data_IF_064162410126
#
_entry.id   IF_064162410126
#
_cell.length_a   1.000
_cell.length_b   1.000
_cell.length_c   1.000
_cell.angle_alpha   90.00
_cell.angle_beta   90.00
_cell.angle_gamma   90.00
#
_symmetry.space_group_name_H-M   'P 1'
#
loop_
_entity.id
_entity.type
_entity.pdbx_description
1 polymer ?
#
# COMPACT_ATOMS: atom_id res chain seq x y z
N UNK A 1 -23.48 -2.60 7.61
CA UNK A 1 -22.36 -2.38 7.81
C UNK A 1 -20.98 -2.99 7.19
N UNK A 2 -19.87 -1.78 7.05
CA UNK A 2 -19.13 -2.16 5.57
C UNK A 2 -18.14 -3.22 6.12
N UNK A 3 -17.74 -4.03 5.53
CA UNK A 3 -16.96 -4.90 5.93
C UNK A 3 -15.43 -4.64 5.90
N UNK A 4 -14.28 -4.39 6.57
CA UNK A 4 -12.94 -4.21 6.73
C UNK A 4 -12.81 -5.18 5.74
N UNK A 5 -11.35 -4.76 4.82
CA UNK A 5 -10.51 -6.24 4.25
C UNK A 5 -9.40 -5.18 4.25
N UNK A 6 -8.37 -6.34 4.40
CA UNK A 6 -7.35 -5.93 4.21
C UNK A 6 -6.40 -6.97 3.23
N UNK A 7 -5.03 -6.35 2.59
CA UNK A 7 -4.57 -7.26 1.26
C UNK A 7 -3.02 -6.54 1.75
N UNK A 8 -2.02 -7.79 1.59
CA UNK A 8 -0.47 -7.83 1.92
C UNK A 8 0.00 -8.30 0.66
N UNK A 9 0.72 -7.20 0.19
CA UNK A 9 1.14 -6.66 -0.94
C UNK A 9 3.10 -6.99 -0.45
N UNK A 10 3.76 -8.12 -1.03
CA UNK A 10 5.34 -8.59 -0.40
C UNK A 10 6.22 -8.24 -1.48
N UNK A 11 7.21 -7.62 -1.12
CA UNK A 11 8.13 -6.99 -2.21
C UNK A 11 8.00 -6.14 -2.83
N UNK A 12 6.98 -4.95 -2.51
CA UNK A 12 6.99 -3.70 -3.15
C UNK A 12 8.10 -2.88 -3.39
N UNK A 13 8.21 -3.11 -5.45
CA UNK A 13 9.41 -2.33 -5.73
C UNK A 13 8.49 -1.23 -6.57
N UNK A 14 9.56 -0.58 -7.03
CA UNK A 14 9.29 1.23 -7.20
C UNK A 14 7.86 0.88 -8.88
N UNK A 15 7.91 -0.24 -9.74
CA UNK A 15 6.97 -0.34 -10.39
C UNK A 15 5.51 -0.96 -10.55
N UNK A 16 5.55 -2.03 -11.23
CA UNK A 16 4.38 -2.58 -10.85
C UNK A 16 3.56 -2.85 -9.11
N UNK A 17 4.14 -2.97 -8.81
CA UNK A 17 3.76 -3.49 -7.07
C UNK A 17 3.06 -2.33 -6.77
N UNK A 18 4.15 -1.12 -6.75
CA UNK A 18 3.10 0.25 -6.24
C UNK A 18 2.06 0.78 -6.94
N UNK A 19 1.63 0.31 -8.15
CA UNK A 19 0.24 0.16 -8.59
C UNK A 19 -0.78 -0.63 -8.18
N UNK A 20 -0.67 -2.26 -7.85
CA UNK A 20 -1.15 -2.76 -7.13
C UNK A 20 -1.81 -2.27 -5.85
N UNK A 21 -0.65 -1.58 -4.95
CA UNK A 21 -1.00 -0.59 -3.64
C UNK A 21 -2.00 -0.07 -3.94
N UNK A 22 -2.07 0.94 -4.64
CA UNK A 22 -2.44 2.29 -5.78
C UNK A 22 -3.90 1.69 -5.52
N UNK A 23 -4.23 0.66 -6.58
CA UNK A 23 -5.59 0.13 -6.84
C UNK A 23 -6.57 -0.73 -5.94
N UNK A 24 -5.92 -1.43 -4.83
CA UNK A 24 -6.42 -1.65 -3.90
C UNK A 24 -6.63 -0.99 -2.98
N UNK A 25 -5.63 0.26 -2.39
CA UNK A 25 -6.41 1.48 -2.01
C UNK A 25 -7.43 2.14 -2.59
N UNK A 26 -7.23 2.39 -3.46
CA UNK A 26 -8.77 2.64 -4.44
C UNK A 26 -10.00 1.75 -4.28
N UNK A 27 -10.16 0.86 -3.95
CA UNK A 27 -10.98 -0.55 -3.70
C UNK A 27 -11.03 -0.64 -2.62
N UNK A 28 -10.66 0.41 -1.22
CA UNK A 28 -11.39 0.35 -0.03
C UNK A 28 -10.15 -0.97 0.99
N UNK A 29 -9.16 -1.22 0.08
CA UNK A 29 -8.67 -2.28 1.25
C UNK A 29 -7.45 -1.37 2.18
N UNK A 30 -7.30 -1.96 2.98
CA UNK A 30 -5.91 -1.41 3.79
C UNK A 30 -5.12 -2.55 3.09
N UNK A 31 -3.77 -1.58 2.89
CA UNK A 31 -2.49 -2.14 2.02
C UNK A 31 -1.85 -2.51 2.83
N UNK A 32 -1.39 -3.52 3.53
CA UNK A 32 0.05 -3.66 4.23
C UNK A 32 1.13 -3.56 2.80
N UNK A 33 1.80 -2.87 2.73
CA UNK A 33 2.82 -2.86 2.10
C UNK A 33 4.35 -3.45 2.62
N UNK A 34 5.18 -4.37 2.16
CA UNK A 34 6.12 -5.27 2.37
C UNK A 34 7.24 -4.92 1.89
N UNK A 35 8.63 -4.25 2.09
CA UNK A 35 9.48 -4.25 1.11
C UNK A 35 11.02 -3.58 2.20
N UNK A 36 11.97 -4.65 1.67
CA UNK A 36 13.30 -4.92 2.46
C UNK A 36 13.46 -2.86 2.37
N UNK A 37 13.96 -2.15 3.61
CA UNK A 37 14.36 -0.54 3.54
C UNK A 37 12.62 0.01 3.23
N UNK A 38 11.68 0.23 4.43
CA UNK A 38 10.33 0.41 4.44
C UNK A 38 10.63 2.41 3.84
N UNK A 39 11.72 2.58 4.20
CA UNK A 39 11.52 4.10 4.16
C UNK A 39 11.70 4.32 2.79
N UNK A 40 12.06 3.67 1.64
CA UNK A 40 11.54 3.83 0.33
C UNK A 40 10.40 3.56 -0.25
N UNK A 41 9.24 3.20 0.85
CA UNK A 41 7.65 3.49 0.37
C UNK A 41 7.27 4.67 0.57
N UNK A 42 7.46 5.82 1.30
CA UNK A 42 7.38 7.35 1.82
C UNK A 42 7.00 7.56 0.54
N UNK A 43 7.45 7.79 -0.46
CA UNK A 43 6.45 8.12 -1.66
C UNK A 43 5.94 7.65 -2.08
N UNK A 44 5.02 6.61 -1.35
CA UNK A 44 3.71 5.59 -1.77
C UNK A 44 2.83 5.79 -1.30
N UNK A 45 3.40 5.88 0.24
CA UNK A 45 2.36 7.02 1.05
C UNK A 45 1.37 7.85 0.86
N UNK A 46 1.95 8.50 0.10
CA UNK A 46 1.49 10.13 -0.28
C UNK A 46 0.98 9.94 -1.70
N UNK A 47 0.91 9.05 -2.38
CA UNK A 47 -0.09 8.40 -3.84
C UNK A 47 -1.22 7.91 -3.21
N UNK A 48 -1.17 6.73 -1.95
CA UNK A 48 -2.31 6.00 -1.43
C UNK A 48 -3.12 7.23 -0.46
N UNK A 49 -2.52 8.50 0.32
CA UNK A 49 -3.56 8.78 0.77
C UNK A 49 -3.90 10.13 -0.37
N UNK A 50 -3.43 10.60 -1.05
CA UNK A 50 -4.05 11.21 -2.42
C UNK A 50 -5.30 10.96 -2.92
N UNK A 51 -5.78 9.69 -2.73
CA UNK A 51 -6.94 8.95 -3.13
C UNK A 51 -7.66 8.25 -1.85
N UNK A 52 -7.57 9.37 -0.81
CA UNK A 52 -8.01 8.57 0.62
C UNK A 52 -7.83 7.28 1.09
N UNK A 53 -7.21 6.81 0.61
CA UNK A 53 -6.85 4.95 1.09
C UNK A 53 -6.04 4.95 2.23
N UNK A 54 -5.85 3.40 2.58
CA UNK A 54 -5.37 3.03 3.79
C UNK A 54 -3.73 2.09 3.18
N UNK A 55 -2.90 2.67 3.45
CA UNK A 55 -1.08 1.99 3.67
C UNK A 55 -0.69 1.87 4.98
N UNK A 56 0.05 0.61 5.22
CA UNK A 56 1.37 0.48 6.56
C UNK A 56 2.09 -0.18 5.45
N UNK A 57 3.44 0.32 6.42
CA UNK A 57 4.67 0.26 5.57
C UNK A 57 5.27 -1.69 6.61
N UNK A 58 5.71 -2.54 5.88
CA UNK A 58 5.81 -3.33 6.71
C UNK A 58 7.24 -3.83 5.87
N UNK A 59 8.39 -4.01 6.98
CA UNK A 59 10.02 -4.55 6.74
C UNK A 59 11.13 -3.34 7.86
N UNK A 60 12.11 -4.26 7.95
CA UNK A 60 13.17 -3.47 8.53
C UNK A 60 13.67 -2.64 7.25
#
# INVERSE_FOLDING_TARGET
MVEEKSVAVIGVGDYVDGEIVKRRAREGYIVHAGRRGAEKLAPLFAEVEAVDGAIVARGP
#
